data_IF_892093334680
#
_entry.id   IF_892093334680
#
_cell.length_a   1.000
_cell.length_b   1.000
_cell.length_c   1.000
_cell.angle_alpha   90.00
_cell.angle_beta   90.00
_cell.angle_gamma   90.00
#
_symmetry.space_group_name_H-M   'P 1'
#
loop_
_entity.id
_entity.type
_entity.pdbx_description
1 polymer ?
#
# COMPACT_ATOMS: atom_id res chain seq x y z
N UNK A 1 -7.93 -34.98 -27.11
CA UNK A 1 -8.64 -33.70 -27.60
C UNK A 1 -8.65 -33.25 -25.98
N UNK A 2 -7.51 -32.38 -25.45
CA UNK A 2 -7.32 -31.54 -24.37
C UNK A 2 -6.11 -31.01 -24.26
N UNK A 3 -5.51 -30.73 -25.21
CA UNK A 3 -4.70 -29.96 -25.46
C UNK A 3 -4.16 -28.41 -25.98
N UNK A 4 -5.70 -28.61 -26.04
CA UNK A 4 -5.84 -26.76 -26.80
C UNK A 4 -6.55 -25.44 -25.45
N UNK A 5 -6.50 -26.48 -24.45
CA UNK A 5 -7.20 -25.59 -23.24
C UNK A 5 -5.98 -25.49 -22.01
N UNK A 6 -5.02 -26.58 -22.71
CA UNK A 6 -3.81 -26.38 -21.49
C UNK A 6 -3.10 -25.28 -22.42
N UNK A 7 -2.66 -24.98 -23.56
CA UNK A 7 -2.28 -23.56 -24.24
C UNK A 7 -3.04 -22.66 -24.05
N UNK A 8 -3.57 -22.35 -23.56
CA UNK A 8 -4.70 -20.88 -23.61
C UNK A 8 -4.70 -20.67 -22.24
N UNK A 9 -4.67 -21.73 -20.98
CA UNK A 9 -4.19 -21.72 -19.68
C UNK A 9 -2.98 -21.02 -19.34
N UNK A 10 -1.93 -21.89 -19.96
CA UNK A 10 -0.25 -21.17 -20.06
C UNK A 10 -0.50 -19.70 -20.83
N UNK A 11 -1.13 -19.48 -21.83
CA UNK A 11 -0.97 -18.25 -22.29
C UNK A 11 -1.10 -16.82 -21.61
N UNK A 12 -3.03 -17.51 -20.99
CA UNK A 12 -3.70 -16.15 -20.19
C UNK A 12 -2.74 -16.24 -18.89
N UNK A 13 -1.73 -17.41 -17.98
CA UNK A 13 -0.75 -17.15 -17.23
C UNK A 13 0.13 -16.52 -18.05
N UNK A 14 0.61 -16.94 -18.78
CA UNK A 14 1.69 -16.25 -19.18
C UNK A 14 1.78 -13.88 -19.94
N UNK A 15 0.70 -13.94 -19.74
CA UNK A 15 -0.11 -12.24 -20.02
C UNK A 15 -0.02 -12.05 -18.38
N UNK A 16 -0.53 -12.47 -17.60
CA UNK A 16 0.12 -12.44 -16.14
C UNK A 16 1.20 -12.07 -15.54
N UNK A 17 2.24 -12.65 -16.07
CA UNK A 17 3.60 -12.72 -15.89
C UNK A 17 4.36 -11.44 -16.56
N UNK A 18 3.97 -10.59 -17.32
CA UNK A 18 4.45 -9.02 -17.25
C UNK A 18 4.15 -8.45 -16.25
N UNK A 19 3.86 -8.81 -15.37
CA UNK A 19 3.40 -7.60 -14.10
C UNK A 19 4.83 -7.33 -13.76
N UNK A 20 5.86 -6.77 -14.45
CA UNK A 20 6.34 -5.72 -13.94
C UNK A 20 6.07 -4.93 -13.32
N UNK A 21 6.27 -4.46 -12.05
CA UNK A 21 5.65 -3.25 -11.63
C UNK A 21 5.78 -2.02 -12.32
N UNK A 22 4.84 -0.85 -12.90
CA UNK A 22 4.90 0.31 -13.60
C UNK A 22 5.41 1.72 -12.90
N UNK A 23 5.37 1.12 -11.54
CA UNK A 23 5.76 2.07 -10.32
C UNK A 23 6.19 1.35 -9.08
N UNK A 24 7.49 1.89 -8.38
CA UNK A 24 7.91 1.46 -7.26
C UNK A 24 7.10 1.25 -6.14
N UNK A 25 6.05 2.62 -6.02
CA UNK A 25 4.97 2.66 -5.05
C UNK A 25 3.96 3.09 -5.69
N UNK A 26 2.77 2.36 -5.28
CA UNK A 26 1.71 3.05 -5.46
C UNK A 26 0.99 3.55 -3.62
N UNK A 27 0.41 4.50 -3.95
CA UNK A 27 0.19 5.37 -2.62
C UNK A 27 -1.34 4.83 -2.79
N UNK A 28 -1.88 4.24 -1.47
CA UNK A 28 -2.99 4.21 -1.02
C UNK A 28 -3.65 5.03 -0.09
N UNK A 29 -4.80 6.34 -0.53
CA UNK A 29 -5.19 7.41 0.20
C UNK A 29 -6.75 7.61 0.31
N UNK A 30 -7.44 6.43 1.27
CA UNK A 30 -8.89 6.80 1.56
C UNK A 30 -9.28 7.85 2.11
N UNK A 31 -10.29 8.34 1.32
CA UNK A 31 -10.68 10.20 1.93
C UNK A 31 -12.29 9.59 1.88
N UNK A 32 -12.92 10.29 3.15
CA UNK A 32 -14.60 10.70 3.13
C UNK A 32 -14.90 11.62 4.33
N UNK A 33 -15.36 12.60 3.51
CA UNK A 33 -15.14 14.38 3.95
C UNK A 33 -13.57 14.91 4.82
N UNK A 34 -12.70 14.91 3.63
CA UNK A 34 -11.09 15.21 4.22
C UNK A 34 -10.84 17.09 3.40
N UNK A 35 -11.31 17.56 2.87
CA UNK A 35 -11.56 18.68 2.02
C UNK A 35 -10.09 19.45 2.59
N UNK A 36 -10.06 19.33 3.96
CA UNK A 36 -8.78 20.59 4.85
C UNK A 36 -7.86 19.40 4.46
N UNK A 37 -7.25 18.37 4.42
CA UNK A 37 -6.12 17.78 4.49
C UNK A 37 -6.03 16.86 3.26
N UNK A 38 -6.69 16.26 2.08
CA UNK A 38 -6.29 15.74 1.59
C UNK A 38 -5.55 16.15 0.03
N UNK A 39 -6.25 17.30 -0.14
CA UNK A 39 -4.81 17.94 -0.95
C UNK A 39 -3.74 18.62 -0.25
N UNK A 40 -3.33 18.59 0.66
CA UNK A 40 -2.13 19.03 1.40
C UNK A 40 -1.53 17.38 1.49
N UNK A 41 -2.34 16.64 1.81
CA UNK A 41 -1.74 14.93 1.74
C UNK A 41 -1.06 14.96 0.34
N UNK A 42 -1.49 14.95 -0.59
CA UNK A 42 -1.58 14.36 -2.17
C UNK A 42 -0.26 15.66 -2.14
N UNK A 43 0.05 16.89 -2.15
CA UNK A 43 1.11 17.27 -2.59
C UNK A 43 2.02 16.97 -1.71
N UNK A 44 2.28 16.50 -0.13
CA UNK A 44 2.92 16.65 0.60
C UNK A 44 3.67 14.73 0.09
N UNK A 45 2.81 13.80 -0.41
CA UNK A 45 2.84 12.83 -0.48
C UNK A 45 4.08 13.16 -1.78
N UNK A 46 3.76 13.65 -2.85
CA UNK A 46 4.18 13.42 -4.19
C UNK A 46 5.44 13.88 -3.99
N UNK A 47 5.60 15.53 -3.79
CA UNK A 47 6.69 15.68 -3.15
C UNK A 47 8.03 15.48 -2.51
N UNK A 48 7.38 14.32 -1.49
CA UNK A 48 8.46 13.87 -0.31
C UNK A 48 9.00 12.37 -1.76
N UNK A 49 8.12 11.69 -2.28
CA UNK A 49 8.16 10.88 -3.56
C UNK A 49 8.97 10.69 -4.64
N UNK A 50 8.82 12.24 -5.27
CA UNK A 50 9.57 12.56 -5.91
C UNK A 50 11.27 12.98 -5.33
N UNK A 51 11.46 13.21 -4.43
CA UNK A 51 12.95 14.03 -3.50
C UNK A 51 13.42 12.96 -3.13
N UNK A 52 12.83 11.23 -3.00
CA UNK A 52 13.58 10.00 -3.23
C UNK A 52 13.55 9.66 -4.45
N UNK A 53 13.55 10.32 -5.97
CA UNK A 53 13.29 9.73 -7.41
C UNK A 53 12.44 8.59 -7.36
N UNK A 54 11.68 8.10 -6.52
CA UNK A 54 10.73 6.81 -6.49
C UNK A 54 9.97 7.47 -7.93
N UNK A 55 9.47 6.31 -8.67
CA UNK A 55 8.04 6.25 -9.24
C UNK A 55 7.32 5.89 -8.92
N UNK A 56 6.04 6.31 -9.39
CA UNK A 56 5.10 6.31 -8.21
C UNK A 56 3.66 6.62 -9.06
N UNK A 57 2.45 6.13 -8.44
CA UNK A 57 1.07 6.44 -8.28
C UNK A 57 0.41 7.32 -7.18
N UNK A 58 -0.83 7.72 -7.18
CA UNK A 58 -1.54 8.16 -5.81
C UNK A 58 -2.97 7.74 -6.12
N UNK A 59 -3.65 6.97 -5.48
CA UNK A 59 -4.59 6.29 -5.54
C UNK A 59 -5.80 7.00 -4.43
N UNK A 60 -6.00 8.04 -4.83
CA UNK A 60 -6.75 8.98 -3.90
C UNK A 60 -8.11 8.02 -3.73
N UNK A 61 -8.59 7.23 -2.79
CA UNK A 61 -10.19 6.66 -3.10
C UNK A 61 -10.90 6.69 -2.04
N UNK A 62 -11.95 7.73 -2.74
CA UNK A 62 -13.67 7.96 -2.37
C UNK A 62 -14.17 6.95 -1.23
N UNK A 63 -14.84 7.04 -0.64
CA UNK A 63 -15.23 6.16 0.23
C UNK A 63 -16.71 6.99 0.91
N UNK A 64 -17.16 7.93 -0.31
CA UNK A 64 -18.87 8.19 0.06
C UNK A 64 -18.19 9.73 1.04
N UNK A 65 -17.53 10.79 0.53
CA UNK A 65 -17.38 11.59 0.52
C UNK A 65 -19.15 13.00 0.23
N UNK A 66 -19.38 13.12 1.05
CA UNK A 66 -20.24 14.40 0.87
C UNK A 66 -19.97 15.47 0.68
N UNK A 67 -18.97 16.38 1.41
CA UNK A 67 -17.97 17.62 1.24
C UNK A 67 -17.48 18.13 -0.24
N UNK A 68 -16.69 19.09 -0.24
CA UNK A 68 -16.31 19.61 -1.42
C UNK A 68 -14.61 18.34 -1.98
N UNK A 69 -14.80 17.23 -0.93
CA UNK A 69 -13.01 16.75 -1.24
C UNK A 69 -12.29 16.36 -2.90
N UNK A 70 -13.86 16.14 -3.49
CA UNK A 70 -13.21 15.64 -4.70
C UNK A 70 -12.91 16.78 -5.80
N UNK A 71 -14.20 17.90 -5.56
CA UNK A 71 -13.28 19.47 -6.02
C UNK A 71 -12.05 19.37 -6.04
N UNK A 72 -11.33 19.32 -4.33
CA UNK A 72 -10.27 19.68 -4.28
C UNK A 72 -9.11 18.99 -5.33
N UNK A 73 -9.01 17.53 -4.99
CA UNK A 73 -8.29 16.51 -6.07
C UNK A 73 -8.49 16.81 -7.74
N UNK A 74 -9.79 17.26 -7.74
CA UNK A 74 -10.02 17.81 -9.29
C UNK A 74 -8.98 18.42 -9.97
N UNK A 75 -8.89 19.84 -8.99
CA UNK A 75 -8.08 20.65 -9.37
C UNK A 75 -7.10 20.21 -8.92
N UNK A 76 -6.26 19.55 -8.52
CA UNK A 76 -4.61 19.16 -7.85
C UNK A 76 -4.47 18.03 -9.13
N UNK A 77 -5.07 17.77 -10.22
CA UNK A 77 -4.11 16.64 -10.90
C UNK A 77 -3.45 17.32 -12.17
N UNK A 78 -3.21 18.73 -12.35
CA UNK A 78 -2.32 19.32 -13.45
C UNK A 78 -1.49 19.57 -12.82
N UNK A 79 -1.08 19.71 -11.09
CA UNK A 79 0.15 20.05 -10.25
C UNK A 79 0.77 18.02 -10.38
N UNK A 80 -0.24 17.36 -9.93
CA UNK A 80 0.09 16.01 -9.54
C UNK A 80 -0.06 15.26 -10.53
N UNK A 81 0.14 15.20 -11.85
CA UNK A 81 -0.29 14.58 -12.66
C UNK A 81 -0.37 12.51 -12.20
N UNK A 82 0.49 11.90 -11.47
CA UNK A 82 0.51 10.72 -10.54
C UNK A 82 -1.01 10.84 -9.66
N UNK A 83 -1.25 11.88 -9.85
CA UNK A 83 -2.77 11.48 -8.95
C UNK A 83 -3.74 11.28 -9.90
N UNK A 84 -4.76 9.60 -9.28
CA UNK A 84 -5.76 9.07 -9.90
C UNK A 84 -6.51 8.91 -8.70
N UNK A 85 -8.01 9.59 -8.96
CA UNK A 85 -9.16 9.87 -7.99
C UNK A 85 -9.90 8.37 -8.27
N UNK A 86 -10.35 7.71 -7.62
CA UNK A 86 -11.01 6.46 -7.95
C UNK A 86 -12.25 6.20 -6.36
N UNK A 87 -13.65 5.71 -6.80
CA UNK A 87 -14.46 5.48 -6.08
C UNK A 87 -14.41 4.12 -5.33
N UNK A 88 -14.98 3.91 -4.01
CA UNK A 88 -15.20 3.10 -3.07
C UNK A 88 -16.65 3.20 -1.86
N UNK A 89 -17.74 3.10 -2.68
CA UNK A 89 -18.32 1.66 -2.32
C UNK A 89 -18.58 1.72 -0.67
N UNK A 90 -19.11 2.46 -0.06
CA UNK A 90 -18.98 2.36 1.65
C UNK A 90 -17.55 2.73 2.34
N UNK A 91 -18.01 3.26 3.63
CA UNK A 91 -17.19 3.70 4.57
C UNK A 91 -15.76 2.58 5.14
N UNK A 92 -14.23 2.70 4.88
CA UNK A 92 -13.48 1.96 5.31
C UNK A 92 -12.84 0.83 4.14
N UNK A 93 -13.76 1.20 2.79
CA UNK A 93 -13.06 -0.02 1.74
C UNK A 93 -12.30 0.55 1.10
N UNK A 94 -11.94 1.84 0.88
CA UNK A 94 -10.41 2.38 0.04
C UNK A 94 -9.70 1.43 0.14
N UNK A 95 -8.90 1.23 1.43
CA UNK A 95 -8.08 0.15 1.34
C UNK A 95 -7.76 -1.07 0.66
N UNK A 96 -9.00 -2.22 0.53
CA UNK A 96 -9.11 -2.80 -0.10
C UNK A 96 -8.98 -2.71 -1.61
N UNK A 97 -10.33 -1.58 -1.97
CA UNK A 97 -10.70 -1.68 -3.31
C UNK A 97 -8.73 -0.46 -4.15
N UNK A 98 -8.37 0.18 -3.28
CA UNK A 98 -6.73 0.45 -3.51
C UNK A 98 -6.10 -0.34 -3.80
N UNK A 99 -6.05 -1.10 -2.80
CA UNK A 99 -4.54 -2.66 -3.09
C UNK A 99 -5.17 -3.54 -4.39
N UNK A 100 -6.40 -3.55 -4.56
CA UNK A 100 -6.64 -3.97 -6.22
C UNK A 100 -6.20 -3.55 -7.31
N UNK A 101 -6.18 -2.29 -7.60
CA UNK A 101 -5.93 -1.59 -8.29
C UNK A 101 -4.02 -0.71 -8.55
N UNK A 102 -3.87 -0.75 -7.39
CA UNK A 102 -2.22 -0.38 -7.44
C UNK A 102 -1.46 -1.04 -8.56
N UNK A 103 -0.55 -0.77 -9.10
CA UNK A 103 0.84 -1.09 -10.33
C UNK A 103 1.94 -0.88 -9.42
N UNK A 104 1.67 -0.32 -8.73
CA UNK A 104 3.04 -0.40 -7.96
C UNK A 104 4.16 -1.44 -7.00
N UNK A 105 5.29 -1.52 -7.15
CA UNK A 105 6.14 -2.89 -6.22
C UNK A 105 5.78 -2.78 -5.15
N UNK A 106 5.59 -1.44 -4.21
CA UNK A 106 4.96 -1.44 -2.95
C UNK A 106 3.37 -0.74 -2.93
N UNK A 107 3.00 -1.30 -1.96
CA UNK A 107 1.63 -0.48 -1.53
C UNK A 107 2.15 0.40 -0.47
N UNK A 108 1.70 1.64 -0.46
CA UNK A 108 2.20 2.73 0.77
C UNK A 108 0.65 3.13 1.03
N UNK A 109 0.22 2.66 2.44
CA UNK A 109 -1.25 2.61 2.93
C UNK A 109 -1.55 3.91 4.48
N UNK A 110 -2.17 5.01 3.94
CA UNK A 110 -1.80 6.25 4.77
C UNK A 110 -3.42 7.07 5.04
N UNK A 111 -3.88 7.99 5.65
CA UNK A 111 -5.00 8.65 5.64
C UNK A 111 -4.57 10.05 5.44
N UNK A 112 -5.25 11.10 4.58
CA UNK A 112 -5.14 12.01 4.53
C UNK A 112 -4.90 13.19 5.75
N UNK A 113 -5.74 12.98 7.11
CA UNK A 113 -4.77 13.76 8.61
C UNK A 113 -3.45 13.52 8.54
N UNK A 114 -3.04 11.93 8.41
CA UNK A 114 -1.80 11.64 8.27
C UNK A 114 -0.59 11.93 7.50
N UNK A 115 -0.82 11.69 6.55
CA UNK A 115 -0.19 12.13 5.37
C UNK A 115 0.12 13.84 4.96
N UNK A 116 -1.04 14.41 5.39
CA UNK A 116 -1.12 16.26 5.56
C UNK A 116 0.14 16.64 6.57
N UNK A 117 -0.38 15.86 7.78
CA UNK A 117 0.84 16.02 8.54
C UNK A 117 2.34 15.77 8.99
N UNK A 118 2.60 14.38 8.56
CA UNK A 118 3.94 13.79 8.13
C UNK A 118 3.89 12.52 7.64
N UNK A 119 4.69 12.56 6.97
CA UNK A 119 5.53 10.80 6.28
C UNK A 119 6.53 10.24 7.05
N UNK A 120 7.17 10.46 8.12
CA UNK A 120 8.37 10.49 8.63
C UNK A 120 8.83 8.97 8.03
N UNK A 121 9.82 8.33 8.00
CA UNK A 121 10.35 7.07 7.96
C UNK A 121 10.03 6.43 7.15
N UNK A 122 8.66 6.89 6.13
CA UNK A 122 7.85 5.78 5.26
C UNK A 122 8.81 6.28 4.26
N UNK A 123 9.84 6.98 3.59
CA UNK A 123 10.70 7.35 2.36
C UNK A 123 11.46 6.07 3.18
N UNK A 124 12.26 5.83 4.01
CA UNK A 124 13.40 4.77 4.49
C UNK A 124 12.73 3.55 4.54
N UNK A 125 11.50 3.59 5.00
CA UNK A 125 10.80 2.16 4.77
C UNK A 125 11.11 1.56 3.34
N UNK A 126 10.12 2.40 2.08
CA UNK A 126 10.27 1.88 0.81
C UNK A 126 11.39 1.95 0.63
N UNK A 127 13.04 2.50 0.85
CA UNK A 127 13.92 1.98 0.01
C UNK A 127 14.53 0.91 0.65
N UNK A 128 14.38 0.57 1.87
CA UNK A 128 14.55 -0.53 2.87
C UNK A 128 13.99 -1.82 1.44
N UNK A 129 12.80 -1.87 1.70
CA UNK A 129 11.74 -2.58 1.05
C UNK A 129 12.22 -3.32 -0.29
N UNK A 130 12.64 -2.03 -0.92
CA UNK A 130 12.77 -2.22 -2.76
C UNK A 130 14.49 -2.78 -2.43
N UNK A 131 15.24 -2.51 -1.33
CA UNK A 131 16.18 -2.85 -1.70
C UNK A 131 16.12 -4.73 -0.71
N UNK A 132 15.26 -5.10 -0.96
CA UNK A 132 14.97 -6.72 -0.23
C UNK A 132 14.85 -6.77 1.10
N UNK A 133 14.88 -5.65 1.94
CA UNK A 133 15.39 -5.78 3.32
C UNK A 133 14.16 -6.18 4.56
N UNK A 134 13.22 -6.93 3.61
CA UNK A 134 12.09 -7.47 4.18
C UNK A 134 10.58 -7.42 3.28
N UNK A 135 9.19 -7.47 3.96
CA UNK A 135 8.35 -8.04 3.17
C UNK A 135 7.25 -6.67 3.56
N UNK A 136 7.32 -6.24 4.63
CA UNK A 136 6.30 -5.24 5.06
C UNK A 136 6.97 -4.54 5.83
N UNK A 137 6.58 -3.22 6.52
CA UNK A 137 6.49 -2.55 7.41
C UNK A 137 4.86 -1.57 7.93
N UNK A 138 4.87 -1.66 9.16
CA UNK A 138 3.87 -0.86 10.12
C UNK A 138 3.91 0.06 10.73
N UNK A 139 3.98 0.82 10.86
CA UNK A 139 3.70 2.08 11.51
C UNK A 139 2.56 2.34 12.40
N UNK A 140 2.07 1.69 13.25
CA UNK A 140 1.18 2.24 14.07
C UNK A 140 0.90 3.56 14.15
N UNK A 141 -0.60 3.70 13.61
CA UNK A 141 -1.09 5.19 13.72
C UNK A 141 -0.78 6.01 12.66
N UNK A 142 0.32 5.50 11.55
CA UNK A 142 0.53 6.65 10.40
C UNK A 142 0.94 5.81 9.30
N UNK A 143 1.61 4.50 8.94
CA UNK A 143 1.25 3.70 7.76
C UNK A 143 1.35 2.49 7.66
N UNK A 144 1.16 2.15 6.36
CA UNK A 144 1.61 0.32 6.20
C UNK A 144 2.26 0.57 4.65
N UNK A 145 3.52 -0.02 5.01
CA UNK A 145 4.29 -0.01 3.80
C UNK A 145 4.44 -1.34 3.48
N UNK A 146 3.97 -2.30 2.10
CA UNK A 146 4.41 -4.11 1.61
C UNK A 146 4.43 -3.63 0.67
N UNK A 147 5.50 -5.35 0.02
CA UNK A 147 5.71 -5.67 -1.10
C UNK A 147 3.90 -6.27 -1.96
N UNK A 148 3.29 -5.18 -2.87
CA UNK A 148 2.00 -5.52 -3.24
C UNK A 148 1.67 -6.90 -3.69
N UNK A 149 2.23 -7.72 -4.34
CA UNK A 149 2.00 -9.26 -4.74
C UNK A 149 1.84 -9.87 -3.72
N UNK A 150 3.01 -10.18 -2.66
CA UNK A 150 3.23 -10.47 -1.40
C UNK A 150 2.43 -10.65 -0.48
N UNK A 151 1.64 -9.52 -0.14
CA UNK A 151 0.98 -8.77 0.69
C UNK A 151 -0.25 -8.50 0.30
N UNK A 152 -1.04 -8.76 -1.01
CA UNK A 152 -2.21 -8.29 -1.21
C UNK A 152 -3.23 -9.52 -0.69
N UNK A 153 -2.87 -10.44 -0.65
CA UNK A 153 -4.13 -11.35 0.10
C UNK A 153 -4.52 -11.12 1.75
N UNK A 154 -3.62 -10.08 2.06
CA UNK A 154 -3.60 -9.38 3.71
C UNK A 154 -4.20 -8.25 3.33
N UNK A 155 -4.44 -7.82 2.21
CA UNK A 155 -5.20 -6.24 2.06
C UNK A 155 -7.00 -6.67 1.82
N UNK A 156 -6.81 -7.68 1.65
CA UNK A 156 -8.30 -8.38 0.99
C UNK A 156 -8.88 -7.91 2.26
N UNK A 157 -9.91 -7.10 2.39
CA UNK A 157 -11.27 -7.07 2.96
C UNK A 157 -10.65 -6.57 4.11
N UNK A 158 -9.57 -5.24 3.82
CA UNK A 158 -9.13 -4.60 4.91
C UNK A 158 -10.16 -3.75 5.04
N UNK A 159 -10.36 -2.89 6.13
CA UNK A 159 -11.75 -2.10 6.73
C UNK A 159 -10.91 -1.00 7.55
N UNK A 160 -11.13 0.00 7.43
CA UNK A 160 -10.79 1.61 7.86
C UNK A 160 -9.54 1.73 7.93
N UNK A 161 -9.25 2.83 8.00
CA UNK A 161 -7.44 3.04 8.75
C UNK A 161 -7.15 3.67 9.87
N UNK A 162 -6.39 3.49 10.72
CA UNK A 162 -5.87 3.21 11.85
C UNK A 162 -5.40 2.63 12.85
N UNK A 163 -4.68 2.62 13.87
CA UNK A 163 -4.13 1.09 14.73
C UNK A 163 -4.94 0.20 14.95
N UNK A 164 -6.30 0.12 15.06
CA UNK A 164 -6.87 -0.45 15.09
C UNK A 164 -6.90 -1.58 13.51
N UNK A 165 -6.67 -0.96 12.22
CA UNK A 165 -6.36 -1.64 11.15
C UNK A 165 -4.72 -1.86 10.75
N UNK A 166 -3.92 -1.09 11.32
CA UNK A 166 -2.52 -1.57 11.11
C UNK A 166 -2.10 -2.77 12.14
N UNK A 167 -2.58 -3.08 13.24
CA UNK A 167 -2.60 -4.56 13.80
C UNK A 167 -3.32 -5.51 13.45
N UNK A 168 -4.39 -5.32 12.78
CA UNK A 168 -5.04 -6.50 11.95
C UNK A 168 -4.27 -6.94 10.59
N UNK A 169 -3.25 -5.70 10.05
CA UNK A 169 -3.25 -6.46 8.52
C UNK A 169 -1.30 -6.49 9.20
N UNK A 170 -1.14 -6.39 10.09
CA UNK A 170 0.57 -6.66 11.24
C UNK A 170 -0.38 -8.59 11.32
N UNK A 171 -1.25 -8.50 11.84
CA UNK A 171 -1.03 -10.13 11.83
C UNK A 171 -1.51 -10.76 10.68
N UNK A 172 -2.37 -10.22 9.78
CA UNK A 172 -2.45 -11.09 8.37
C UNK A 172 -1.16 -11.10 7.94
N UNK A 173 -0.61 -10.30 7.66
CA UNK A 173 1.00 -10.23 7.34
C UNK A 173 1.86 -11.09 7.90
N UNK A 174 1.93 -11.23 9.50
CA UNK A 174 2.58 -12.50 10.26
C UNK A 174 1.85 -13.73 10.13
N UNK A 175 0.63 -13.64 10.08
CA UNK A 175 -0.03 -15.34 9.01
C UNK A 175 0.85 -15.91 8.12
N UNK A 176 1.17 -14.98 7.20
CA UNK A 176 1.44 -15.50 5.49
C UNK A 176 3.33 -15.82 5.84
N UNK A 177 3.82 -15.33 7.24
CA UNK A 177 5.32 -15.77 7.57
C UNK A 177 5.71 -14.44 6.56
N UNK A 178 5.42 -13.62 6.16
CA UNK A 178 5.82 -12.47 5.94
C UNK A 178 7.19 -11.36 6.70
N UNK A 179 8.38 -11.16 6.89
CA UNK A 179 9.50 -10.29 7.18
C UNK A 179 8.60 -8.95 7.74
N UNK A 180 8.32 -8.80 9.04
CA UNK A 180 7.44 -7.86 8.81
C UNK A 180 8.31 -6.70 10.05
N UNK A 181 8.52 -5.52 9.86
CA UNK A 181 8.56 -4.16 11.15
C UNK A 181 7.38 -3.92 11.50
N UNK A 182 7.82 -3.85 12.52
CA UNK A 182 6.60 -2.51 13.54
C UNK A 182 6.68 -1.64 14.45
N UNK A 183 6.56 -0.65 13.60
CA UNK A 183 7.02 0.91 14.34
C UNK A 183 5.80 0.62 15.21
N UNK A 184 6.02 1.43 16.84
CA UNK A 184 4.94 2.39 17.61
C UNK A 184 5.25 3.64 17.41
N UNK A 185 3.68 4.31 18.08
CA UNK A 185 3.93 5.75 18.34
C UNK A 185 5.15 6.47 19.41
N UNK A 186 5.64 5.41 20.19
CA UNK A 186 6.81 5.79 20.90
C UNK A 186 7.89 4.70 20.25
N UNK A 187 9.16 5.81 20.13
CA UNK A 187 9.83 5.48 19.50
C UNK A 187 11.18 4.17 20.17
N UNK A 188 10.51 3.25 20.60
CA UNK A 188 11.41 1.95 20.75
C UNK A 188 11.20 1.11 20.04
N UNK A 189 12.71 0.45 19.72
CA UNK A 189 13.39 -0.03 18.18
C UNK A 189 12.27 -1.26 18.20
N UNK A 190 11.65 -1.62 16.75
CA UNK A 190 11.30 -2.86 16.37
C UNK A 190 11.57 -4.31 16.64
N UNK A 191 10.47 -4.97 16.86
CA UNK A 191 10.79 -6.07 17.17
C UNK A 191 10.87 -6.57 15.79
N UNK A 192 12.24 -7.08 14.78
CA UNK A 192 11.72 -7.82 13.46
C UNK A 192 11.81 -9.54 13.98
N UNK A 193 10.31 -9.64 13.42
CA UNK A 193 9.70 -11.10 14.09
C UNK A 193 10.57 -12.08 12.97
N UNK A 194 11.49 -12.54 12.50
CA UNK A 194 11.59 -13.54 11.13
C UNK A 194 11.41 -14.69 12.03
N UNK A 195 10.37 -15.14 11.53
CA UNK A 195 9.83 -16.90 11.57
C UNK A 195 10.90 -17.73 10.96
N UNK A 196 11.78 -17.73 12.03
CA UNK A 196 12.82 -19.21 11.83
C UNK A 196 12.19 -20.81 11.73
N UNK A 197 11.64 -21.20 10.42
CA UNK A 197 11.55 -22.49 9.67
C UNK A 197 12.01 -22.82 8.98
N UNK A 198 13.93 -22.62 9.19
CA UNK A 198 14.33 -23.55 8.42
C UNK A 198 15.31 -24.34 9.32
N UNK A 199 14.53 -25.85 10.13
CA UNK A 199 15.62 -26.49 10.59
C UNK A 199 14.40 -28.12 10.52
N UNK A 200 14.16 -28.60 9.22
CA UNK A 200 14.42 -29.28 9.14
C UNK A 200 14.17 -30.04 7.62
N UNK A 201 15.42 -30.17 6.98
CA UNK A 201 15.61 -30.73 5.69
C UNK A 201 17.02 -31.16 5.69
N UNK A 202 17.45 -31.60 6.41
CA UNK A 202 19.09 -32.55 6.37
C UNK A 202 19.27 -33.58 7.54
N UNK A 203 18.15 -35.32 7.11
CA UNK A 203 18.45 -36.11 7.64
C UNK A 203 17.44 -36.91 7.01
N UNK A 204 18.42 -37.54 6.05
CA UNK A 204 18.24 -38.59 4.83
C UNK A 204 18.86 -38.78 4.38
#
# INVERSE_FOLDING_TARGET
>A
MNSHLMAARLLLFAESMSDSPRYDVSVILPFGDDEEAVGIAVRRTAEHLRALSLSFEILAIDEDSGDNSHAVLALLRAEVPELRVTHASGRGRGVDVGAGRAQGALLLVSTPDVASAALDGAGDACRRLLAGEGDAEVALGRYTIAHRIRSLPAFRGARLVGVAMHRRLAKRLQVRNLSLRIAGPTGVAAKSAVSRLRAFARIG
#
